data_IF_519122194406
#
_entry.id   IF_519122194406
#
_cell.length_a   1.000
_cell.length_b   1.000
_cell.length_c   1.000
_cell.angle_alpha   90.00
_cell.angle_beta   90.00
_cell.angle_gamma   90.00
#
_symmetry.space_group_name_H-M   'P 1'
#
loop_
_entity.id
_entity.type
_entity.pdbx_description
1 polymer ?
#
# COMPACT_ATOMS: atom_id res chain seq x y z
N UNK A 1 -14.47 1.94 33.23
CA UNK A 1 -14.50 1.20 31.86
C UNK A 1 -13.47 1.08 30.77
N UNK A 2 -13.64 1.95 30.14
CA UNK A 2 -12.88 2.51 28.89
C UNK A 2 -11.42 2.62 29.52
N UNK A 3 -10.97 2.52 30.56
CA UNK A 3 -9.88 2.31 31.55
C UNK A 3 -9.70 0.56 31.29
N UNK A 4 -10.19 0.00 31.27
CA UNK A 4 -9.83 -1.39 31.10
C UNK A 4 -10.27 -2.25 29.51
N UNK A 5 -10.12 -1.64 28.71
CA UNK A 5 -10.16 -1.70 27.41
C UNK A 5 -9.33 -1.56 26.84
N UNK A 6 -8.58 -2.26 25.46
CA UNK A 6 -7.28 -0.83 24.68
C UNK A 6 -8.03 -0.11 24.05
N UNK A 7 -7.49 0.78 24.43
CA UNK A 7 -7.57 2.53 23.55
C UNK A 7 -8.20 2.45 22.25
N UNK A 8 -7.85 1.31 20.79
CA UNK A 8 -8.34 1.37 19.92
C UNK A 8 -9.52 0.10 20.06
N UNK A 9 -10.40 -0.05 21.05
CA UNK A 9 -11.42 -1.02 20.89
C UNK A 9 -12.69 0.22 21.40
N UNK A 10 -13.95 -0.09 20.95
CA UNK A 10 -15.15 0.37 21.43
C UNK A 10 -15.94 -0.35 22.22
N UNK A 11 -16.40 0.10 23.37
CA UNK A 11 -17.61 -0.70 23.99
C UNK A 11 -18.69 0.12 24.04
N UNK A 12 -19.92 -0.88 23.75
CA UNK A 12 -21.68 -0.85 23.74
C UNK A 12 -22.09 0.26 24.91
N UNK A 13 -22.82 1.30 25.37
CA UNK A 13 -23.72 1.75 26.18
C UNK A 13 -24.96 1.93 25.82
N UNK A 14 -25.92 2.43 26.67
CA UNK A 14 -27.07 2.79 26.44
C UNK A 14 -27.33 4.12 25.22
N UNK A 15 -28.22 4.94 24.88
CA UNK A 15 -27.81 6.22 23.25
C UNK A 15 -28.30 7.15 24.72
N UNK A 16 -28.86 6.70 25.72
CA UNK A 16 -29.04 8.12 26.76
C UNK A 16 -27.85 7.90 27.61
N UNK A 17 -27.80 6.94 27.95
CA UNK A 17 -26.35 7.05 28.57
C UNK A 17 -24.85 7.65 27.79
N UNK A 18 -24.86 7.43 26.73
CA UNK A 18 -24.01 7.79 26.32
C UNK A 18 -24.19 9.84 25.50
N UNK A 19 -25.35 9.89 25.73
CA UNK A 19 -25.44 11.16 25.59
C UNK A 19 -25.65 12.19 26.93
N UNK A 20 -25.92 11.83 28.08
CA UNK A 20 -25.86 12.28 29.46
C UNK A 20 -24.29 12.29 29.29
N UNK A 21 -23.30 11.59 29.07
CA UNK A 21 -22.23 11.82 29.11
C UNK A 21 -20.99 12.33 28.48
N UNK A 22 -21.46 12.79 26.87
CA UNK A 22 -21.00 13.31 26.61
C UNK A 22 -21.79 14.35 25.32
N UNK A 23 -23.11 14.68 25.68
CA UNK A 23 -24.13 15.60 25.12
C UNK A 23 -24.22 15.11 23.66
N UNK A 24 -25.65 15.65 22.98
CA UNK A 24 -26.39 15.39 21.82
C UNK A 24 -25.82 15.79 20.78
N UNK A 25 -24.44 16.18 20.21
CA UNK A 25 -23.72 16.64 19.44
C UNK A 25 -22.72 14.88 18.60
N UNK A 26 -23.38 14.17 17.55
CA UNK A 26 -22.48 12.97 17.27
C UNK A 26 -21.14 13.47 16.81
N UNK A 27 -20.05 12.15 16.90
CA UNK A 27 -18.90 11.87 16.37
C UNK A 27 -18.74 13.01 15.05
N UNK A 28 -17.84 13.80 14.80
CA UNK A 28 -17.74 13.96 13.27
C UNK A 28 -16.59 13.26 13.14
N UNK A 29 -16.10 13.47 11.70
CA UNK A 29 -15.58 12.63 11.06
C UNK A 29 -13.90 12.52 11.53
N UNK A 30 -14.04 13.95 12.16
CA UNK A 30 -12.35 14.11 12.94
C UNK A 30 -12.46 13.58 14.11
N UNK A 31 -13.51 13.46 14.95
CA UNK A 31 -13.46 13.26 16.63
C UNK A 31 -13.48 11.46 15.77
N UNK A 32 -13.79 10.68 15.01
CA UNK A 32 -13.49 9.45 14.47
C UNK A 32 -12.32 8.87 14.92
N UNK A 33 -12.53 7.64 15.12
CA UNK A 33 -10.39 6.82 16.23
C UNK A 33 -10.03 7.81 16.38
N UNK A 34 -10.44 8.81 16.96
CA UNK A 34 -8.79 10.13 17.64
C UNK A 34 -8.55 9.41 19.09
N UNK A 35 -9.22 7.95 19.24
CA UNK A 35 -9.21 7.36 20.45
C UNK A 35 -9.54 8.03 21.86
N UNK A 36 -10.38 9.55 21.80
CA UNK A 36 -11.28 10.19 23.09
C UNK A 36 -12.15 9.21 23.35
N UNK A 37 -12.26 9.44 24.67
CA UNK A 37 -13.54 8.86 25.23
C UNK A 37 -15.14 8.20 24.30
N UNK A 38 -15.59 9.52 24.06
CA UNK A 38 -16.61 9.61 22.72
C UNK A 38 -16.52 8.67 21.57
N UNK A 39 -15.51 8.66 20.67
CA UNK A 39 -15.35 8.03 19.69
C UNK A 39 -15.28 6.39 19.73
N UNK A 40 -14.71 6.25 21.41
CA UNK A 40 -14.56 4.43 21.80
C UNK A 40 -16.00 4.24 22.74
N UNK A 41 -17.11 5.09 22.35
CA UNK A 41 -18.20 4.27 23.12
C UNK A 41 -19.66 4.49 22.00
N UNK A 42 -20.12 2.98 21.69
CA UNK A 42 -20.58 2.66 20.56
C UNK A 42 -22.04 2.63 21.45
N UNK A 43 -23.33 1.72 20.51
CA UNK A 43 -24.72 2.17 21.21
C UNK A 43 -24.94 0.38 21.38
N UNK A 44 -25.65 0.19 22.77
CA UNK A 44 -26.56 -1.04 22.76
C UNK A 44 -28.40 -0.54 23.05
N UNK A 45 -28.86 -0.98 21.74
CA UNK A 45 -30.28 -0.34 21.88
C UNK A 45 -30.98 -1.33 22.67
N UNK A 46 -31.71 -1.04 23.27
CA UNK A 46 -32.56 -2.55 24.35
C UNK A 46 -33.84 -1.92 23.25
N UNK A 47 -34.84 -3.30 23.09
CA UNK A 47 -36.31 -2.64 22.85
C UNK A 47 -35.94 -2.02 21.37
N UNK A 48 -35.01 -2.80 20.57
CA UNK A 48 -34.78 -2.28 18.98
C UNK A 48 -36.08 -2.51 18.26
N UNK A 49 -36.28 -1.31 17.46
CA UNK A 49 -37.88 -1.09 17.06
C UNK A 49 -38.80 -0.95 17.50
N UNK A 50 -38.98 -0.74 19.01
CA UNK A 50 -40.08 -0.67 19.75
C UNK A 50 -40.60 0.71 20.07
N UNK A 51 -42.00 0.97 20.33
CA UNK A 51 -42.18 2.37 20.75
C UNK A 51 -43.17 2.57 22.14
N UNK A 52 -42.91 1.43 22.85
CA UNK A 52 -44.11 1.55 24.12
C UNK A 52 -42.92 1.36 24.80
N UNK A 53 -43.47 2.32 26.25
CA UNK A 53 -42.79 2.70 27.26
C UNK A 53 -43.10 1.86 28.50
N UNK A 54 -41.73 0.94 28.29
CA UNK A 54 -41.27 -0.06 29.17
C UNK A 54 -40.56 1.14 30.24
N UNK A 55 -40.40 0.68 31.73
CA UNK A 55 -39.44 1.16 32.10
C UNK A 55 -38.09 1.46 32.53
N UNK A 56 -37.47 1.10 31.01
CA UNK A 56 -36.05 0.53 30.57
C UNK A 56 -36.28 2.21 30.02
N UNK A 57 -35.17 3.05 30.81
CA UNK A 57 -34.77 4.43 30.82
C UNK A 57 -33.82 4.86 29.79
N UNK A 58 -33.40 3.70 28.55
CA UNK A 58 -32.31 3.53 27.49
C UNK A 58 -32.73 3.70 26.28
N UNK A 59 -34.12 3.87 26.02
CA UNK A 59 -34.65 3.61 24.68
C UNK A 59 -34.96 5.52 24.43
N UNK A 60 -34.16 5.81 23.08
CA UNK A 60 -34.80 6.72 21.75
C UNK A 60 -35.37 6.56 20.94
N UNK A 61 -36.99 6.75 20.88
CA UNK A 61 -37.99 5.88 20.30
C UNK A 61 -37.77 6.27 18.89
N UNK A 62 -38.21 5.00 18.10
CA UNK A 62 -38.21 5.04 16.60
C UNK A 62 -37.10 5.37 15.78
N UNK A 63 -36.49 4.68 15.06
CA UNK A 63 -35.59 4.50 14.14
C UNK A 63 -34.16 4.97 14.50
N UNK A 64 -33.02 4.51 14.20
CA UNK A 64 -31.53 5.04 14.04
C UNK A 64 -31.76 6.74 14.21
N UNK A 65 -31.79 7.44 15.22
CA UNK A 65 -31.89 8.96 15.75
C UNK A 65 -30.75 9.40 14.65
N UNK A 66 -31.06 10.11 14.61
CA UNK A 66 -29.95 10.97 13.38
C UNK A 66 -28.44 11.26 14.14
N UNK A 67 -28.95 11.24 15.26
CA UNK A 67 -27.30 10.99 16.47
C UNK A 67 -26.93 9.32 16.21
N UNK A 68 -27.76 8.42 16.52
CA UNK A 68 -27.37 7.25 16.02
C UNK A 68 -26.85 6.71 14.93
N UNK A 69 -27.60 6.62 13.79
CA UNK A 69 -27.58 6.90 12.11
C UNK A 69 -25.65 7.13 12.10
N UNK A 70 -25.84 8.84 12.25
CA UNK A 70 -24.33 9.75 12.45
C UNK A 70 -22.88 8.81 12.89
N UNK A 71 -23.49 8.31 14.19
CA UNK A 71 -22.19 7.66 15.54
C UNK A 71 -22.10 6.31 14.82
N UNK A 72 -23.26 5.40 14.07
CA UNK A 72 -22.92 4.31 13.36
C UNK A 72 -22.05 3.93 12.03
N UNK A 73 -21.53 5.08 11.58
CA UNK A 73 -20.32 5.05 10.50
C UNK A 73 -18.87 4.98 11.22
N UNK A 74 -19.04 4.89 12.62
CA UNK A 74 -17.51 5.26 13.67
C UNK A 74 -17.25 4.27 14.48
N UNK A 75 -18.79 4.17 15.24
CA UNK A 75 -19.16 3.10 16.30
C UNK A 75 -19.76 1.64 16.48
N UNK A 76 -19.38 0.75 17.14
CA UNK A 76 -20.05 -0.26 17.41
C UNK A 76 -21.74 0.22 17.77
N UNK A 77 -22.81 -0.91 17.20
CA UNK A 77 -24.13 -0.99 17.64
C UNK A 77 -24.78 -2.23 17.30
N UNK A 78 -25.32 -2.37 18.58
CA UNK A 78 -26.25 -3.70 18.78
C UNK A 78 -27.16 -3.51 19.04
N UNK A 79 -28.29 -3.59 18.06
CA UNK A 79 -29.88 -3.79 18.12
C UNK A 79 -29.63 -5.45 19.38
N UNK A 80 -30.66 -5.01 20.44
CA UNK A 80 -31.50 -6.22 21.21
C UNK A 80 -32.93 -5.84 20.54
N UNK A 81 -33.20 -7.07 20.30
CA UNK A 81 -35.11 -7.01 19.93
C UNK A 81 -35.39 -8.18 20.80
N UNK A 82 -36.11 -7.28 21.57
CA UNK A 82 -36.51 -7.50 22.98
C UNK A 82 -38.55 -8.18 22.17
N UNK A 83 -38.77 -9.05 22.37
CA UNK A 83 -40.51 -9.40 21.81
C UNK A 83 -41.27 -8.92 23.26
N UNK A 84 -40.55 -8.94 24.54
CA UNK A 84 -41.76 -8.21 25.59
C UNK A 84 -41.65 -7.03 25.58
N UNK A 85 -41.00 -6.14 24.42
CA UNK A 85 -41.54 -4.79 24.61
C UNK A 85 -42.46 -4.25 23.26
N UNK A 86 -43.57 -5.41 22.73
CA UNK A 86 -44.36 -5.65 22.42
C UNK A 86 -44.72 -5.10 20.81
N UNK A 87 -43.57 -5.06 20.51
CA UNK A 87 -43.82 -4.77 18.80
C UNK A 87 -43.21 -5.86 18.04
N UNK A 88 -43.69 -6.14 17.11
CA UNK A 88 -43.12 -7.52 16.63
C UNK A 88 -43.15 -7.28 15.15
N UNK A 89 -41.76 -6.46 14.40
CA UNK A 89 -41.83 -5.92 13.29
C UNK A 89 -41.56 -7.55 12.08
N UNK A 90 -41.64 -6.85 10.94
CA UNK A 90 -41.75 -7.54 9.72
C UNK A 90 -40.06 -7.88 9.11
N UNK A 91 -39.46 -8.65 8.81
CA UNK A 91 -37.69 -8.86 8.15
C UNK A 91 -37.78 -7.94 7.67
N UNK A 92 -38.39 -7.22 6.58
CA UNK A 92 -38.59 -5.89 5.52
C UNK A 92 -38.14 -4.75 6.78
N UNK A 93 -38.95 -4.59 7.79
CA UNK A 93 -38.94 -3.71 9.04
C UNK A 93 -37.37 -3.06 9.74
N UNK A 94 -37.47 -5.04 10.13
CA UNK A 94 -35.85 -4.73 10.54
C UNK A 94 -34.78 -4.71 9.51
N UNK A 95 -34.81 -4.96 8.68
CA UNK A 95 -33.81 -4.99 7.50
C UNK A 95 -33.68 -3.44 6.86
N UNK A 96 -34.18 -2.71 7.20
CA UNK A 96 -34.46 -1.75 6.52
C UNK A 96 -33.92 -0.41 8.19
N UNK A 97 -33.90 -0.62 9.22
CA UNK A 97 -33.92 -0.10 10.28
C UNK A 97 -32.35 -0.08 10.55
N UNK A 98 -31.81 -1.84 10.48
CA UNK A 98 -30.78 -2.46 10.57
C UNK A 98 -29.36 -1.62 9.61
N UNK A 99 -30.38 -1.40 8.34
CA UNK A 99 -29.26 -0.61 7.21
C UNK A 99 -28.81 0.68 7.55
N UNK A 100 -30.35 1.54 8.13
CA UNK A 100 -30.12 2.82 7.96
C UNK A 100 -29.42 3.51 9.18
N UNK A 101 -29.49 2.26 10.50
CA UNK A 101 -28.79 2.66 11.29
C UNK A 101 -26.90 2.11 11.82
N UNK A 102 -26.89 1.59 10.50
CA UNK A 102 -25.49 0.68 10.63
C UNK A 102 -25.16 -0.52 11.67
N UNK A 103 -26.45 -1.12 12.13
CA UNK A 103 -26.12 -1.83 12.69
C UNK A 103 -25.21 -2.80 12.85
N UNK A 104 -24.31 -3.36 13.20
CA UNK A 104 -22.84 -4.14 13.43
C UNK A 104 -23.46 -5.63 14.09
N UNK A 105 -24.57 -5.51 14.83
CA UNK A 105 -25.24 -7.26 15.68
C UNK A 105 -26.77 -6.77 15.99
N UNK A 106 -27.52 -7.92 15.45
CA UNK A 106 -28.70 -7.98 16.37
C UNK A 106 -28.83 -9.18 17.48
N UNK A 107 -29.51 -8.55 18.45
CA UNK A 107 -29.58 -10.28 19.47
C UNK A 107 -31.28 -10.34 19.30
N UNK A 108 -31.86 -11.33 19.88
CA UNK A 108 -32.84 -12.40 19.54
C UNK A 108 -33.59 -11.62 18.44
N UNK A 109 -33.13 -12.22 17.30
CA UNK A 109 -34.04 -11.62 15.92
C UNK A 109 -35.26 -13.04 15.45
N UNK A 110 -35.07 -14.11 15.98
CA UNK A 110 -35.62 -14.79 15.87
C UNK A 110 -37.44 -15.15 16.48
N UNK A 111 -36.89 -14.45 18.27
CA UNK A 111 -38.34 -14.35 18.94
C UNK A 111 -39.40 -12.92 18.80
N UNK A 112 -38.26 -12.13 18.04
CA UNK A 112 -38.52 -10.82 17.61
C UNK A 112 -39.43 -10.93 16.50
N UNK A 113 -38.83 -12.06 15.72
CA UNK A 113 -40.07 -12.54 14.21
C UNK A 113 -40.91 -13.15 14.14
N UNK A 114 -41.47 -13.20 15.52
CA UNK A 114 -42.56 -14.95 15.81
C UNK A 114 -41.89 -15.92 15.62
N UNK A 115 -40.31 -16.55 15.48
CA UNK A 115 -40.25 -17.44 14.73
C UNK A 115 -39.66 -18.46 16.02
N UNK A 116 -39.13 -19.50 15.77
CA UNK A 116 -38.61 -20.77 16.36
C UNK A 116 -37.84 -21.53 16.24
N UNK A 117 -36.78 -21.17 15.59
CA UNK A 117 -35.28 -21.33 14.27
C UNK A 117 -34.53 -19.92 13.87
N UNK A 118 -33.49 -20.16 14.25
CA UNK A 118 -32.22 -19.29 13.77
C UNK A 118 -32.14 -19.34 11.92
N UNK A 119 -32.79 -20.97 11.68
CA UNK A 119 -32.86 -21.79 10.25
C UNK A 119 -33.78 -20.93 9.64
N UNK A 120 -34.68 -20.28 9.76
CA UNK A 120 -35.82 -19.74 8.93
C UNK A 120 -35.52 -18.76 8.09
N UNK A 121 -35.60 -18.73 7.12
CA UNK A 121 -35.49 -18.19 5.92
C UNK A 121 -35.26 -16.30 6.47
N UNK A 122 -36.80 -15.88 6.42
CA UNK A 122 -36.44 -14.91 7.09
C UNK A 122 -35.96 -14.11 8.18
N UNK A 123 -35.70 -14.87 9.29
CA UNK A 123 -34.42 -14.96 10.47
C UNK A 123 -33.09 -14.71 9.94
N UNK A 124 -32.34 -16.05 8.67
CA UNK A 124 -31.58 -15.99 8.38
C UNK A 124 -30.85 -14.71 7.52
N UNK A 125 -32.58 -14.22 6.79
CA UNK A 125 -31.79 -13.05 6.07
C UNK A 125 -31.76 -11.74 6.82
N UNK A 126 -32.39 -11.53 7.75
CA UNK A 126 -32.33 -10.43 8.96
C UNK A 126 -30.68 -11.00 9.25
N UNK A 127 -30.56 -11.69 9.98
CA UNK A 127 -28.98 -12.13 10.15
C UNK A 127 -28.22 -12.25 9.18
N UNK A 128 -27.83 -12.11 7.64
CA UNK A 128 -27.57 -11.74 6.96
C UNK A 128 -26.92 -10.07 6.50
N UNK A 129 -28.15 -9.14 6.81
CA UNK A 129 -27.76 -7.86 6.76
C UNK A 129 -27.59 -6.92 7.36
N UNK A 130 -27.03 -7.35 8.99
CA UNK A 130 -26.08 -6.88 9.77
C UNK A 130 -24.60 -6.32 9.45
N UNK A 131 -23.63 -5.41 9.92
CA UNK A 131 -22.91 -5.39 10.12
C UNK A 131 -22.17 -5.25 8.25
N UNK A 132 -20.92 -5.04 8.29
CA UNK A 132 -20.65 -4.80 6.42
C UNK A 132 -20.46 -6.14 6.18
N UNK A 133 -20.68 -5.54 4.78
CA UNK A 133 -20.57 -7.35 4.12
C UNK A 133 -19.97 -6.68 2.81
N UNK A 134 -18.88 -6.72 2.60
CA UNK A 134 -17.53 -6.40 1.43
C UNK A 134 -17.61 -7.50 0.09
N UNK A 135 -18.05 -6.92 -0.67
CA UNK A 135 -18.16 -8.25 -1.86
C UNK A 135 -16.96 -7.30 -3.13
N UNK A 136 -16.10 -8.31 -3.90
CA UNK A 136 -15.22 -7.78 -4.53
C UNK A 136 -15.86 -7.97 -5.50
N UNK A 137 -16.00 -6.74 -6.71
CA UNK A 137 -16.38 -6.47 -8.10
C UNK A 137 -15.45 -6.85 -9.08
N UNK A 138 -14.61 -6.03 -8.68
CA UNK A 138 -12.87 -6.55 -9.51
C UNK A 138 -11.53 -6.82 -8.90
N UNK A 139 -10.75 -7.27 -9.29
CA UNK A 139 -9.25 -7.31 -9.07
C UNK A 139 -8.53 -7.16 -10.56
N UNK A 140 -7.76 -5.96 -10.70
CA UNK A 140 -7.01 -5.73 -12.23
C UNK A 140 -5.29 -5.39 -11.89
N UNK A 141 -4.50 -6.01 -12.32
CA UNK A 141 -3.43 -6.18 -12.06
C UNK A 141 -2.46 -6.44 -13.59
N UNK A 142 -1.26 -5.94 -13.73
CA UNK A 142 -0.63 -6.61 -14.82
C UNK A 142 -0.68 -7.95 -14.77
N UNK A 143 -0.52 -9.09 -15.83
CA UNK A 143 0.31 -10.25 -16.11
C UNK A 143 1.43 -10.59 -15.72
N UNK A 144 1.94 -9.98 -15.65
CA UNK A 144 3.35 -10.08 -15.15
C UNK A 144 4.10 -9.09 -14.64
N UNK A 145 5.36 -8.98 -13.64
CA UNK A 145 6.26 -8.15 -12.94
C UNK A 145 7.61 -8.31 -12.74
N UNK A 146 8.74 -7.69 -13.15
CA UNK A 146 9.91 -8.19 -12.92
C UNK A 146 10.33 -8.15 -11.82
N UNK A 147 11.19 -9.30 -10.85
CA UNK A 147 10.86 -9.40 -9.26
C UNK A 147 12.31 -7.73 -8.98
N UNK A 148 12.00 -7.34 -7.89
CA UNK A 148 12.00 -5.67 -7.27
C UNK A 148 11.40 -4.46 -8.45
N UNK A 149 10.46 -4.87 -8.69
CA UNK A 149 10.22 -3.82 -9.65
C UNK A 149 8.86 -3.44 -8.80
N UNK A 150 8.50 -2.00 -8.75
CA UNK A 150 7.22 -2.06 -8.41
C UNK A 150 5.96 -2.17 -9.16
N UNK A 151 4.56 -2.61 -8.73
CA UNK A 151 3.35 -3.13 -9.63
C UNK A 151 2.33 -2.42 -8.91
N UNK A 152 1.07 -2.29 -9.47
CA UNK A 152 -0.10 -1.91 -8.83
C UNK A 152 -1.46 -3.18 -8.94
N UNK A 153 -1.76 -3.11 -7.64
CA UNK A 153 -3.19 -3.88 -8.45
C UNK A 153 -4.45 -2.93 -8.04
N UNK A 154 -5.28 -2.93 -8.72
CA UNK A 154 -6.73 -2.35 -7.99
C UNK A 154 -7.69 -2.98 -7.75
N UNK A 155 -8.38 -2.71 -6.42
CA UNK A 155 -9.11 -3.92 -6.60
C UNK A 155 -10.83 -2.92 -5.86
N UNK A 156 -11.45 -3.08 -6.52
CA UNK A 156 -12.90 -2.53 -6.30
C UNK A 156 -13.68 -3.54 -5.57
N UNK A 157 -14.11 -3.05 -4.36
CA UNK A 157 -15.37 -3.71 -3.61
C UNK A 157 -16.36 -3.00 -3.37
N UNK A 158 -17.48 -3.23 -3.18
CA UNK A 158 -18.61 -3.00 -2.63
C UNK A 158 -18.86 -3.39 -1.31
N UNK A 159 -19.78 -2.77 -0.42
CA UNK A 159 -20.48 -2.76 0.75
C UNK A 159 -21.97 -3.60 0.36
N UNK A 160 -22.39 -4.25 0.65
CA UNK A 160 -23.56 -5.01 0.68
C UNK A 160 -24.79 -4.44 1.60
N UNK A 161 -24.07 -3.89 2.56
CA UNK A 161 -24.79 -3.87 3.85
C UNK A 161 -24.76 -2.62 4.13
N UNK A 162 -25.50 -1.92 5.53
CA UNK A 162 -25.20 -0.70 6.22
C UNK A 162 -24.45 -0.76 7.20
N UNK A 163 -24.02 -1.86 7.58
CA UNK A 163 -22.80 -1.62 8.64
C UNK A 163 -21.79 -1.06 7.99
N UNK A 164 -20.89 -0.67 9.39
CA UNK A 164 -19.06 0.33 8.80
C UNK A 164 -18.35 -0.81 9.54
N UNK A 165 -16.81 -0.60 9.18
CA UNK A 165 -15.88 -0.84 9.81
C UNK A 165 -15.46 -0.10 10.73
N UNK A 166 -15.60 -0.82 11.93
CA UNK A 166 -15.08 0.41 12.81
C UNK A 166 -13.94 -0.12 13.94
N UNK A 167 -13.21 -1.61 13.26
CA UNK A 167 -12.01 -2.25 13.85
C UNK A 167 -11.18 -2.10 12.97
N UNK A 168 -10.15 -1.82 13.24
CA UNK A 168 -8.54 -1.66 12.13
C UNK A 168 -8.30 -3.01 11.41
N UNK A 169 -8.21 -3.07 10.33
CA UNK A 169 -7.58 -4.25 10.07
C UNK A 169 -6.13 -3.76 8.97
N UNK A 170 -5.71 -5.07 8.60
CA UNK A 170 -4.57 -4.74 7.51
C UNK A 170 -5.03 -5.03 6.39
N UNK A 171 -4.25 -4.68 5.29
CA UNK A 171 -5.00 -5.07 4.54
C UNK A 171 -3.18 -5.86 3.36
N UNK A 172 -3.12 -6.46 3.39
CA UNK A 172 -2.29 -7.10 2.72
C UNK A 172 -1.83 -7.84 1.18
N UNK A 173 -0.94 -7.68 0.48
CA UNK A 173 -0.91 -8.39 -0.87
C UNK A 173 -0.56 -9.88 -0.95
N UNK A 174 -0.54 -10.79 -1.01
CA UNK A 174 0.14 -12.20 -1.00
C UNK A 174 0.65 -12.08 -2.49
N UNK A 175 1.36 -12.42 -2.42
CA UNK A 175 1.95 -13.48 -3.92
C UNK A 175 2.31 -14.86 -3.06
N UNK A 176 1.58 -16.26 -3.74
CA UNK A 176 2.20 -17.56 -3.41
C UNK A 176 2.37 -18.22 -4.58
N UNK A 177 3.82 -18.81 -4.71
CA UNK A 177 4.01 -18.97 -5.62
C UNK A 177 3.40 -20.64 -6.29
N UNK A 178 3.16 -21.12 -7.07
CA UNK A 178 2.02 -22.03 -7.32
C UNK A 178 2.91 -23.20 -7.47
N UNK A 179 3.62 -23.50 -7.29
CA UNK A 179 5.12 -24.69 -7.17
C UNK A 179 5.25 -25.01 -5.84
N UNK A 180 6.13 -23.85 -4.87
CA UNK A 180 6.56 -24.58 -3.80
C UNK A 180 5.50 -23.60 -2.74
N UNK A 181 4.74 -23.07 -2.84
CA UNK A 181 3.90 -22.65 -1.83
C UNK A 181 4.21 -21.15 -1.39
N UNK A 182 5.55 -21.15 -1.96
CA UNK A 182 6.49 -19.95 -0.73
C UNK A 182 5.66 -18.52 -1.01
N UNK A 183 5.60 -17.54 -0.46
CA UNK A 183 4.71 -16.76 0.04
C UNK A 183 5.42 -15.31 0.50
N UNK A 184 5.53 -14.67 -0.24
CA UNK A 184 5.92 -12.98 -0.61
C UNK A 184 4.25 -12.19 0.36
N UNK A 185 4.64 -11.26 1.22
CA UNK A 185 3.51 -10.61 2.11
C UNK A 185 3.99 -9.34 1.90
N UNK A 186 3.30 -8.26 1.67
CA UNK A 186 3.46 -6.70 1.59
C UNK A 186 1.70 -6.49 2.63
N UNK A 187 2.25 -5.63 3.80
CA UNK A 187 1.54 -4.95 4.38
C UNK A 187 1.71 -3.80 3.71
N UNK A 188 0.03 -3.21 2.97
CA UNK A 188 -0.36 -2.03 2.67
C UNK A 188 -0.85 -0.92 3.83
N UNK A 189 0.11 -0.24 4.15
CA UNK A 189 -0.65 1.33 4.99
C UNK A 189 -1.52 1.54 4.10
N UNK A 190 -2.65 1.65 4.79
CA UNK A 190 -4.48 2.70 4.66
C UNK A 190 -4.40 4.41 5.05
N UNK A 191 -4.73 4.08 5.57
CA UNK A 191 -5.50 5.64 6.18
C UNK A 191 -4.56 6.06 7.40
N UNK A 192 -4.33 7.34 8.17
CA UNK A 192 -3.91 7.41 9.25
C UNK A 192 -4.67 7.51 10.51
N UNK A 193 -5.87 6.65 10.35
CA UNK A 193 -6.83 6.05 11.35
C UNK A 193 -6.78 4.64 11.48
N UNK A 194 -5.87 3.79 11.11
CA UNK A 194 -5.72 2.78 10.92
C UNK A 194 -6.73 1.97 10.10
N UNK A 195 -6.56 2.57 8.39
CA UNK A 195 -7.50 2.13 7.51
C UNK A 195 -8.62 1.75 7.13
N UNK A 196 -9.72 2.17 8.67
CA UNK A 196 -10.91 1.83 8.45
C UNK A 196 -11.72 2.59 7.59
N UNK A 197 -11.07 4.03 7.28
CA UNK A 197 -12.10 5.00 6.70
C UNK A 197 -11.74 4.88 4.82
N UNK A 198 -10.58 3.47 4.87
CA UNK A 198 -10.20 2.68 3.26
C UNK A 198 -11.40 2.34 3.05
N UNK A 199 -11.64 1.37 3.81
CA UNK A 199 -12.65 0.51 3.24
C UNK A 199 -13.71 1.22 3.05
N UNK A 200 -14.59 0.84 1.65
CA UNK A 200 -16.22 1.24 1.26
C UNK A 200 -17.29 1.32 2.71
N UNK A 201 -17.85 2.67 2.81
CA UNK A 201 -18.65 2.89 3.49
C UNK A 201 -20.35 1.68 3.63
N UNK A 202 -21.07 2.31 4.18
CA UNK A 202 -22.46 1.89 3.80
C UNK A 202 -22.74 1.61 2.56
N UNK A 203 -23.03 0.65 1.74
CA UNK A 203 -23.74 0.63 0.20
C UNK A 203 -22.43 1.48 -0.74
N UNK A 204 -21.32 1.80 -0.21
CA UNK A 204 -20.47 2.13 -1.17
C UNK A 204 -19.52 1.77 -1.86
N UNK A 205 -19.51 1.84 -3.18
CA UNK A 205 -18.63 1.54 -4.00
C UNK A 205 -17.24 2.26 -4.48
N UNK A 206 -16.05 1.31 -3.54
CA UNK A 206 -15.13 2.02 -3.28
C UNK A 206 -13.33 1.15 -4.19
N UNK A 207 -12.63 1.65 -5.27
CA UNK A 207 -11.41 1.39 -5.32
C UNK A 207 -10.10 1.56 -5.01
N UNK A 208 -9.75 0.20 -4.40
CA UNK A 208 -8.61 0.55 -3.67
C UNK A 208 -6.82 0.43 -4.72
N UNK A 209 -6.26 0.93 -4.83
CA UNK A 209 -4.43 1.19 -5.39
C UNK A 209 -4.03 1.11 -4.95
N UNK A 210 -3.51 -0.56 -4.60
CA UNK A 210 -2.66 -1.27 -3.77
C UNK A 210 -1.16 -0.88 -4.54
N UNK A 211 -0.32 -0.25 -4.19
CA UNK A 211 0.87 -0.50 -4.62
C UNK A 211 1.82 -1.30 -4.10
N UNK A 212 2.74 -2.59 -4.81
CA UNK A 212 3.28 -3.30 -3.78
C UNK A 212 4.69 -3.67 -4.89
N UNK A 213 5.57 -4.11 -4.21
CA UNK A 213 7.00 -4.41 -4.97
C UNK A 213 7.46 -5.61 -4.33
N UNK A 214 7.75 -6.68 -5.22
CA UNK A 214 8.13 -8.10 -5.04
C UNK A 214 9.56 -7.77 -4.66
N UNK A 215 10.54 -8.49 -4.11
CA UNK A 215 12.21 -8.32 -3.44
C UNK A 215 12.17 -8.87 -4.64
N UNK A 216 13.77 -8.49 -5.19
CA UNK A 216 14.74 -8.68 -5.93
C UNK A 216 15.02 -9.84 -5.80
N UNK A 217 15.09 -10.62 -4.81
CA UNK A 217 14.79 -12.05 -4.59
C UNK A 217 13.75 -13.25 -4.74
N UNK A 218 12.68 -12.57 -4.96
CA UNK A 218 11.33 -13.53 -5.27
C UNK A 218 11.43 -14.66 -6.25
N UNK A 219 11.74 -15.63 -6.23
CA UNK A 219 11.72 -16.68 -7.44
C UNK A 219 11.05 -16.17 -8.73
N UNK A 220 11.48 -16.13 -9.68
CA UNK A 220 10.98 -16.06 -10.81
C UNK A 220 9.91 -17.60 -11.21
N UNK A 221 8.79 -17.41 -11.52
CA UNK A 221 7.65 -17.97 -11.39
C UNK A 221 5.88 -17.63 -11.74
N UNK A 222 5.07 -18.58 -11.60
CA UNK A 222 3.57 -18.37 -12.02
C UNK A 222 3.61 -17.77 -9.77
N UNK A 223 2.61 -17.06 -9.50
CA UNK A 223 2.14 -16.54 -8.22
C UNK A 223 0.45 -16.58 -8.15
N UNK A 224 -0.14 -17.55 -7.79
CA UNK A 224 -1.73 -16.83 -7.48
C UNK A 224 -1.25 -15.29 -6.14
N UNK A 225 -2.44 -14.29 -6.91
CA UNK A 225 -2.44 -13.15 -6.24
C UNK A 225 -3.84 -13.17 -4.96
N UNK A 226 -3.72 -13.15 -3.91
CA UNK A 226 -4.48 -13.46 -2.95
C UNK A 226 -4.59 -11.88 -2.22
N UNK A 227 -5.42 -11.26 -1.25
CA UNK A 227 -5.80 -10.51 -0.41
C UNK A 227 -6.24 -10.91 0.63
N UNK A 228 -5.06 -10.21 2.08
CA UNK A 228 -5.55 -11.15 3.72
C UNK A 228 -6.36 -9.67 4.31
N UNK A 229 -7.21 -9.65 4.85
CA UNK A 229 -7.63 -8.36 5.24
C UNK A 229 -7.70 -8.95 7.20
N UNK A 230 -6.23 -9.15 7.89
CA UNK A 230 -6.25 -9.57 9.02
C UNK A 230 -6.70 -8.30 10.30
N UNK A 231 -6.65 -9.16 11.36
CA UNK A 231 -6.77 -8.12 13.04
C UNK A 231 -5.49 -7.59 12.92
N UNK A 232 -5.07 -6.61 13.28
CA UNK A 232 -3.61 -5.93 13.96
C UNK A 232 -2.81 -6.22 14.49
N UNK A 233 -3.66 -7.01 15.51
CA UNK A 233 -2.95 -7.46 16.61
C UNK A 233 -2.32 -8.90 16.28
N UNK A 234 -0.99 -9.18 16.82
CA UNK A 234 0.18 -10.02 15.87
C UNK A 234 -0.46 -11.35 16.52
N UNK A 235 -1.43 -11.42 17.98
CA UNK A 235 -1.90 -12.53 18.52
C UNK A 235 -2.98 -12.87 17.89
N UNK A 236 -3.67 -11.94 16.83
CA UNK A 236 -4.88 -12.21 16.42
C UNK A 236 -4.65 -12.80 14.64
N UNK A 237 -3.35 -11.89 14.20
CA UNK A 237 -2.93 -11.75 13.02
C UNK A 237 -3.04 -13.24 12.06
N UNK A 238 -3.00 -14.06 12.23
CA UNK A 238 -2.87 -15.70 11.67
C UNK A 238 -3.87 -16.37 12.24
N UNK A 239 -4.90 -15.94 12.29
CA UNK A 239 -6.10 -16.33 13.28
C UNK A 239 -7.11 -16.56 11.65
N UNK A 240 -7.64 -17.09 11.02
CA UNK A 240 -8.82 -17.03 9.80
C UNK A 240 -9.54 -16.26 10.70
N UNK A 241 -10.56 -16.88 11.51
CA UNK A 241 -11.50 -16.28 12.24
C UNK A 241 -11.43 -14.75 12.60
N UNK A 242 -10.54 -13.94 12.94
CA UNK A 242 -10.28 -12.96 12.88
C UNK A 242 -10.35 -11.74 11.87
N UNK A 243 -9.46 -12.68 10.28
CA UNK A 243 -9.76 -11.59 8.72
C UNK A 243 -11.16 -11.68 8.37
N UNK A 244 -11.15 -10.18 7.43
CA UNK A 244 -12.27 -9.83 6.70
C UNK A 244 -12.35 -11.03 5.64
N UNK A 245 -13.65 -11.91 5.33
CA UNK A 245 -14.02 -13.01 4.14
C UNK A 245 -14.69 -12.04 3.29
N UNK A 246 -14.62 -11.81 1.80
CA UNK A 246 -14.90 -11.32 1.01
C UNK A 246 -16.13 -11.89 0.58
N UNK A 247 -17.41 -11.18 0.03
CA UNK A 247 -18.60 -11.88 0.08
C UNK A 247 -18.93 -13.06 -1.19
N UNK A 248 -17.81 -13.30 -2.20
CA UNK A 248 -17.55 -13.93 -3.31
C UNK A 248 -17.41 -15.47 -3.23
N UNK A 249 -18.06 -16.35 -4.12
CA UNK A 249 -17.50 -17.52 -4.24
C UNK A 249 -16.57 -17.77 -4.68
N UNK A 250 -16.29 -18.83 -4.32
CA UNK A 250 -14.58 -20.02 -4.37
C UNK A 250 -13.38 -18.52 -4.44
N UNK A 251 -13.81 -17.48 -2.82
CA UNK A 251 -12.51 -16.72 -3.33
C UNK A 251 -12.03 -16.77 -1.58
N UNK A 252 -12.39 -17.15 -0.37
CA UNK A 252 -12.23 -17.25 0.85
C UNK A 252 -10.99 -19.00 0.78
N UNK A 253 -10.28 -18.95 1.17
CA UNK A 253 -9.81 -20.05 2.36
C UNK A 253 -9.66 -19.86 3.42
N UNK A 254 -10.42 -21.48 3.66
CA UNK A 254 -10.67 -21.09 5.53
C UNK A 254 -9.67 -21.46 6.10
N UNK A 255 -8.73 -22.16 5.83
CA UNK A 255 -7.16 -22.37 6.49
C UNK A 255 -6.39 -21.00 6.58
N UNK A 256 -6.30 -20.61 6.16
CA UNK A 256 -5.41 -19.21 5.70
C UNK A 256 -5.81 -17.59 6.31
N UNK A 257 -7.11 -17.59 5.97
CA UNK A 257 -8.04 -16.30 6.21
C UNK A 257 -7.94 -15.58 5.08
N UNK A 258 -7.42 -16.42 3.85
CA UNK A 258 -7.01 -15.52 2.70
C UNK A 258 -8.41 -14.75 1.56
N UNK A 259 -8.16 -14.27 0.93
CA UNK A 259 -9.30 -14.32 -0.14
C UNK A 259 -8.50 -13.93 -1.56
N UNK A 260 -8.72 -15.27 -2.59
CA UNK A 260 -8.32 -14.91 -3.98
C UNK A 260 -8.89 -14.35 -4.73
N UNK A 261 -7.88 -13.81 -5.90
CA UNK A 261 -8.43 -12.62 -6.55
C UNK A 261 -8.22 -13.71 -8.13
N UNK A 262 -7.88 -14.72 -8.00
CA UNK A 262 -8.87 -15.32 -9.38
C UNK A 262 -7.58 -15.32 -10.37
N UNK A 263 -6.53 -14.72 -10.18
CA UNK A 263 -5.33 -14.15 -10.94
C UNK A 263 -4.22 -14.58 -10.83
N UNK A 264 -3.39 -15.20 -12.00
CA UNK A 264 -1.87 -15.32 -11.63
C UNK A 264 -1.20 -14.59 -12.16
N UNK A 265 0.02 -14.14 -11.37
CA UNK A 265 0.90 -13.20 -11.85
C UNK A 265 2.36 -13.74 -12.18
N UNK A 266 2.50 -13.37 -13.58
CA UNK A 266 4.22 -14.23 -13.61
C UNK A 266 4.78 -13.43 -13.34
N UNK A 267 5.99 -13.91 -12.06
CA UNK A 267 6.76 -13.16 -11.45
C UNK A 267 8.03 -13.53 -12.64
N UNK A 268 8.81 -12.39 -13.64
CA UNK A 268 9.86 -12.70 -14.10
C UNK A 268 11.12 -12.00 -13.02
N UNK A 269 12.19 -13.13 -13.91
CA UNK A 269 13.68 -12.40 -12.89
C UNK A 269 13.96 -10.67 -12.86
N UNK A 270 14.29 -10.54 -12.66
CA UNK A 270 14.83 -9.10 -11.94
C UNK A 270 14.74 -8.38 -12.75
N UNK A 271 14.33 -7.44 -13.68
CA UNK A 271 14.84 -6.39 -14.40
C UNK A 271 16.56 -6.09 -14.18
N UNK A 272 17.51 -6.91 -14.49
CA UNK A 272 18.66 -6.46 -14.98
C UNK A 272 18.65 -5.29 -15.68
N UNK A 273 18.35 -3.90 -15.44
CA UNK A 273 18.84 -3.08 -16.44
C UNK A 273 20.39 -3.54 -16.53
N UNK A 274 20.63 -4.18 -17.59
CA UNK A 274 22.28 -3.91 -17.94
C UNK A 274 22.13 -2.14 -17.54
N UNK A 275 22.64 -2.07 -16.82
CA UNK A 275 23.95 -1.25 -16.53
C UNK A 275 24.69 -1.80 -18.17
N UNK A 276 24.62 -1.93 -18.83
CA UNK A 276 26.03 -1.30 -20.29
C UNK A 276 26.48 -0.50 -18.93
N UNK A 277 27.47 -0.86 -18.25
CA UNK A 277 28.92 -1.03 -19.14
C UNK A 277 28.64 -1.15 -20.68
N UNK A 278 28.22 0.09 -21.03
CA UNK A 278 29.06 0.46 -22.14
C UNK A 278 30.29 0.45 -21.23
N UNK A 279 31.54 -0.45 -21.54
CA UNK A 279 32.47 0.17 -21.42
C UNK A 279 32.40 1.40 -21.96
N UNK A 280 32.38 2.32 -20.67
CA UNK A 280 32.12 4.04 -21.33
C UNK A 280 32.99 4.34 -22.48
N UNK A 281 32.96 4.68 -23.71
CA UNK A 281 33.72 4.09 -24.79
C UNK A 281 35.20 4.45 -24.30
N UNK A 282 35.64 3.46 -24.14
CA UNK A 282 37.40 3.40 -23.17
C UNK A 282 37.43 4.90 -23.70
N UNK A 283 37.82 5.99 -23.35
CA UNK A 283 38.18 7.30 -23.77
C UNK A 283 39.84 6.97 -24.42
N UNK A 284 39.23 6.54 -25.88
CA UNK A 284 40.31 5.92 -26.37
C UNK A 284 41.56 7.32 -27.07
N UNK A 285 42.13 7.51 -25.52
CA UNK A 285 43.15 8.51 -26.06
C UNK A 285 44.21 7.53 -26.90
N UNK A 286 44.06 8.08 -28.39
CA UNK A 286 45.06 7.90 -29.45
C UNK A 286 45.89 8.94 -29.91
N UNK A 287 46.99 9.15 -29.85
CA UNK A 287 48.11 10.04 -30.35
C UNK A 287 48.85 9.92 -31.36
N UNK A 288 48.24 10.53 -32.81
CA UNK A 288 48.98 10.45 -33.99
C UNK A 288 50.20 11.54 -34.02
N UNK A 289 50.86 10.99 -34.49
CA UNK A 289 52.11 12.32 -34.68
C UNK A 289 51.85 12.81 -35.89
N UNK A 290 51.76 14.37 -36.11
CA UNK A 290 51.55 14.72 -36.67
C UNK A 290 53.00 14.96 -38.09
N UNK A 291 52.28 14.74 -39.40
CA UNK A 291 53.45 14.85 -40.07
C UNK A 291 53.61 16.17 -40.38
N UNK A 292 55.33 17.07 -39.84
CA UNK A 292 55.38 18.00 -40.62
C UNK A 292 57.61 18.16 -40.56
N UNK A 293 57.62 18.74 -41.06
CA UNK A 293 59.55 18.76 -41.20
C UNK A 293 59.72 19.96 -40.83
N UNK A 294 59.69 19.59 -39.28
CA UNK A 294 61.07 20.66 -38.00
C UNK A 294 60.25 19.85 -37.12
N UNK A 295 61.70 19.93 -36.21
CA UNK A 295 61.69 19.60 -34.45
C UNK A 295 60.35 20.52 -33.97
N UNK A 296 59.81 19.82 -33.35
CA UNK A 296 58.65 20.59 -31.89
C UNK A 296 56.77 19.93 -33.15
N UNK A 297 57.07 18.98 -33.31
CA UNK A 297 55.52 18.64 -33.61
C UNK A 297 54.66 18.96 -32.27
N UNK A 298 53.50 19.38 -32.55
CA UNK A 298 52.53 19.26 -31.81
C UNK A 298 51.69 18.01 -31.25
N UNK A 299 51.32 17.54 -30.66
CA UNK A 299 50.84 15.94 -30.39
C UNK A 299 49.70 15.67 -30.69
N UNK A 300 48.45 15.63 -31.65
CA UNK A 300 46.82 15.42 -31.58
C UNK A 300 46.81 14.30 -31.01
N UNK A 301 45.81 14.25 -29.79
CA UNK A 301 45.30 13.22 -29.02
C UNK A 301 43.22 13.59 -29.52
N UNK A 302 42.86 12.20 -29.62
CA UNK A 302 41.77 11.87 -30.10
C UNK A 302 40.91 11.73 -28.69
N UNK A 303 40.42 11.83 -27.79
CA UNK A 303 39.43 12.03 -26.92
C UNK A 303 38.10 11.87 -26.66
N UNK A 304 37.70 10.81 -26.68
CA UNK A 304 36.06 10.23 -26.62
C UNK A 304 35.91 10.06 -25.71
N UNK A 305 34.89 11.24 -24.54
CA UNK A 305 34.29 11.42 -23.60
C UNK A 305 33.00 12.33 -24.27
N UNK A 306 31.77 11.55 -23.35
CA UNK A 306 30.61 12.04 -23.19
C UNK A 306 30.18 13.69 -22.72
N UNK A 307 30.01 14.93 -23.85
CA UNK A 307 29.99 16.29 -23.23
C UNK A 307 31.01 17.09 -24.22
N UNK A 308 30.16 18.56 -24.07
CA UNK A 308 31.35 19.55 -24.75
C UNK A 308 31.79 20.05 -22.89
N UNK A 309 32.89 20.39 -22.54
CA UNK A 309 33.71 20.84 -21.58
C UNK A 309 35.47 21.20 -21.14
N UNK A 310 35.41 21.85 -20.57
CA UNK A 310 37.00 22.08 -20.39
C UNK A 310 37.74 20.61 -19.72
N UNK A 311 38.56 20.51 -20.17
CA UNK A 311 39.58 19.35 -19.38
C UNK A 311 41.07 19.86 -18.95
N UNK A 312 41.79 18.94 -18.18
CA UNK A 312 42.83 19.32 -17.29
C UNK A 312 43.63 17.73 -18.13
N UNK A 313 44.64 18.29 -18.80
CA UNK A 313 45.78 16.93 -19.25
C UNK A 313 47.17 17.32 -18.66
N UNK A 314 47.34 15.81 -18.51
CA UNK A 314 49.26 16.32 -17.64
C UNK A 314 49.74 15.24 -17.87
N UNK A 315 51.05 15.58 -18.04
CA UNK A 315 51.84 14.27 -18.83
C UNK A 315 52.97 13.89 -17.40
N UNK A 316 53.05 12.87 -17.27
CA UNK A 316 53.73 11.83 -16.00
C UNK A 316 55.11 11.20 -16.66
N UNK A 317 55.92 11.40 -15.69
CA UNK A 317 57.23 10.24 -16.04
C UNK A 317 56.32 8.92 -15.27
N UNK A 318 56.85 7.86 -15.64
CA UNK A 318 56.50 6.11 -15.12
C UNK A 318 56.57 6.05 -13.56
N UNK A 319 57.20 6.81 -13.03
CA UNK A 319 56.92 7.18 -11.43
C UNK A 319 55.96 7.82 -10.80
N UNK A 320 55.11 8.35 -11.71
CA UNK A 320 54.25 8.93 -11.78
C UNK A 320 53.81 10.14 -10.96
N UNK A 321 54.96 11.00 -11.55
CA UNK A 321 55.09 12.42 -11.26
C UNK A 321 54.72 13.54 -12.63
N UNK A 322 54.15 14.13 -12.21
CA UNK A 322 53.93 15.31 -13.02
C UNK A 322 54.77 16.29 -13.47
N UNK A 323 55.36 15.60 -15.09
CA UNK A 323 56.14 16.85 -15.49
C UNK A 323 55.84 17.59 -16.08
N UNK A 324 54.55 17.92 -16.92
CA UNK A 324 53.52 19.05 -17.36
C UNK A 324 52.50 18.92 -17.74
N UNK A 325 51.69 20.20 -17.61
CA UNK A 325 49.84 20.10 -16.71
C UNK A 325 49.54 21.43 -17.65
N UNK A 326 48.34 21.50 -18.44
CA UNK A 326 47.41 22.30 -18.63
C UNK A 326 46.49 21.90 -18.37
N UNK A 327 45.71 23.08 -17.07
CA UNK A 327 44.15 23.50 -17.63
C UNK A 327 43.26 24.15 -18.15
N UNK A 328 42.32 23.88 -17.79
CA UNK A 328 40.81 24.64 -18.80
C UNK A 328 40.89 24.23 -20.55
N UNK A 329 41.72 23.67 -20.61
CA UNK A 329 41.42 23.07 -22.31
C UNK A 329 40.01 23.08 -22.81
N UNK A 330 39.89 23.91 -23.83
CA UNK A 330 38.33 23.60 -24.58
C UNK A 330 38.78 22.47 -25.97
N UNK A 331 37.89 21.66 -25.73
CA UNK A 331 37.80 20.98 -26.64
C UNK A 331 37.28 21.42 -28.57
N UNK A 332 38.90 20.99 -29.54
CA UNK A 332 38.52 21.66 -30.74
C UNK A 332 37.07 20.83 -31.58
N UNK A 333 36.33 19.78 -31.08
CA UNK A 333 35.61 19.26 -31.73
C UNK A 333 34.89 18.43 -31.09
N UNK A 334 33.86 17.66 -31.72
CA UNK A 334 33.18 16.88 -30.92
C UNK A 334 33.92 15.47 -30.71
N UNK A 335 34.45 15.30 -29.70
CA UNK A 335 36.12 14.13 -29.62
C UNK A 335 37.36 14.86 -29.85
N UNK A 336 38.02 15.79 -30.19
CA UNK A 336 39.35 15.83 -30.86
C UNK A 336 39.99 17.58 -29.62
N UNK A 337 40.92 16.70 -29.13
CA UNK A 337 41.85 17.86 -28.11
C UNK A 337 43.15 18.02 -28.99
N UNK A 338 43.38 19.58 -29.32
CA UNK A 338 44.61 19.63 -29.99
C UNK A 338 45.48 20.18 -28.42
N UNK A 339 46.27 19.76 -28.47
CA UNK A 339 47.33 19.50 -27.78
C UNK A 339 48.47 20.63 -27.80
N UNK A 340 48.66 21.84 -26.76
CA UNK A 340 49.67 22.67 -27.69
C UNK A 340 51.38 21.89 -27.17
N UNK A 341 52.20 22.40 -27.92
CA UNK A 341 53.06 21.70 -27.80
C UNK A 341 54.08 21.06 -26.49
N UNK A 342 54.29 19.84 -26.33
CA UNK A 342 54.19 19.02 -25.28
C UNK A 342 56.28 19.28 -25.42
N UNK A 343 56.58 20.02 -24.14
CA UNK A 343 58.57 20.20 -23.92
C UNK A 343 58.59 18.59 -22.69
N UNK A 344 58.62 17.29 -23.88
CA UNK A 344 58.87 15.66 -23.63
C UNK A 344 60.36 15.65 -24.49
N UNK A 345 61.25 15.47 -23.98
CA UNK A 345 62.20 14.29 -25.19
C UNK A 345 62.62 13.24 -24.31
N UNK A 346 62.70 12.13 -25.71
CA UNK A 346 63.26 10.68 -25.12
C UNK A 346 62.82 9.63 -23.62
N UNK A 347 61.36 9.04 -24.48
CA UNK A 347 61.31 7.67 -23.11
C UNK A 347 59.80 7.85 -22.79
N UNK A 348 59.64 6.97 -22.10
CA UNK A 348 58.08 6.61 -21.79
C UNK A 348 57.36 7.68 -21.12
N UNK A 349 56.36 8.27 -21.26
CA UNK A 349 55.21 9.21 -20.42
C UNK A 349 54.01 8.60 -20.36
N UNK A 350 53.36 8.78 -19.47
CA UNK A 350 52.41 8.48 -19.57
C UNK A 350 50.95 9.99 -19.61
N UNK A 351 50.61 10.51 -20.90
CA UNK A 351 49.72 11.59 -20.50
C UNK A 351 48.24 10.89 -20.02
N UNK A 352 47.78 12.00 -18.88
CA UNK A 352 46.48 11.70 -18.59
C UNK A 352 45.51 12.56 -18.69
N UNK A 353 44.18 12.51 -19.02
CA UNK A 353 43.24 13.49 -19.01
C UNK A 353 41.99 13.55 -18.15
N UNK A 354 41.95 14.48 -17.43
CA UNK A 354 40.99 14.59 -16.60
C UNK A 354 39.57 15.25 -17.05
N UNK A 355 38.59 15.11 -17.25
CA UNK A 355 37.42 15.90 -16.91
C UNK A 355 36.36 15.78 -15.88
N UNK A 356 36.16 17.06 -15.65
CA UNK A 356 34.99 17.62 -14.06
C UNK A 356 34.47 16.23 -14.26
N UNK A 357 34.58 15.92 -12.58
CA UNK A 357 33.24 14.80 -12.33
C UNK A 357 33.54 13.09 -12.96
N UNK A 358 34.69 13.28 -13.68
CA UNK A 358 34.58 12.06 -14.46
C UNK A 358 36.46 11.22 -14.28
N UNK A 359 36.48 9.79 -14.16
CA UNK A 359 37.54 9.21 -13.45
C UNK A 359 39.09 9.58 -14.41
N UNK A 360 40.03 10.14 -14.74
CA UNK A 360 41.17 10.39 -15.23
C UNK A 360 41.37 9.29 -16.14
N UNK A 361 41.58 9.23 -17.74
CA UNK A 361 41.85 8.76 -18.71
C UNK A 361 43.43 8.59 -18.69
N UNK A 362 44.27 7.39 -18.98
CA UNK A 362 45.86 7.16 -19.15
C UNK A 362 46.08 6.82 -20.33
N UNK A 363 47.04 7.06 -21.24
CA UNK A 363 48.07 6.67 -22.30
C UNK A 363 49.58 6.69 -22.24
N UNK A 364 49.96 5.45 -22.25
CA UNK A 364 51.60 5.15 -22.39
C UNK A 364 51.52 5.73 -23.75
N UNK A 365 52.50 6.87 -23.47
CA UNK A 365 53.90 7.51 -25.33
C UNK A 365 55.04 7.04 -24.48
N UNK A 366 55.58 6.65 -25.95
CA UNK A 366 57.05 6.82 -26.18
C UNK A 366 57.18 7.85 -27.03
N UNK A 367 58.31 9.15 -26.26
CA UNK A 367 58.31 10.39 -27.14
C UNK A 367 59.96 10.04 -27.39
N UNK A 368 59.50 9.94 -29.11
CA UNK A 368 61.03 9.76 -29.34
C UNK A 368 62.18 10.57 -29.18
#
# INVERSE_FOLDING_TARGET
MLDATPSDRAICYTPRGKRGLYGNAPISATEAFSGSDKSRVGFQNQCFLTDSQGDYHTNEYRGPTPYMATDGLYVPQIAVADPNCGYLPTGDQFIAELDAGHWDHIAAPTEALGKTSDTDPEVVRVLKSVGYRFRLISASLPNSVAAGQASTLAVTLVNDNGGTLYNARKIEVILRHQTTGEKFVQDIIGDQVGNRLYFPSAHETKTWTLAFTPPASLPAGPYDVLLNLPDPYVSLHDRPEYSIRLANQNTWEAATGYNKLGHTLQVTPPTVTAVRTATAPVARLAVTPNPMPSGHAPLRAQYEAPGRGWVRVQLLDLLGRVRWNQERLVQAGPNSLLLPAVPATGGPFLLRVTAPGQAPVQQRLQVQ
#
